data_IF_499143958958
#
_entry.id   IF_499143958958
#
_cell.length_a   1.000
_cell.length_b   1.000
_cell.length_c   1.000
_cell.angle_alpha   90.00
_cell.angle_beta   90.00
_cell.angle_gamma   90.00
#
_symmetry.space_group_name_H-M   'P 1'
#
loop_
_entity.id
_entity.type
_entity.pdbx_description
1 polymer ?
#
# COMPACT_ATOMS: atom_id res chain seq x y z
N UNK A 1 -65.14 -4.10 -32.25
CA UNK A 1 -63.72 -3.97 -32.83
C UNK A 1 -63.16 -3.12 -31.59
N UNK A 2 -62.57 -4.44 -30.86
CA UNK A 2 -61.78 -4.29 -29.48
C UNK A 2 -60.48 -3.61 -29.67
N UNK A 3 -59.77 -2.74 -29.66
CA UNK A 3 -57.87 -2.60 -29.33
C UNK A 3 -57.87 -2.40 -28.14
N UNK A 4 -57.28 -3.36 -27.70
CA UNK A 4 -56.23 -2.75 -26.49
C UNK A 4 -55.01 -2.82 -26.53
N UNK A 5 -54.92 -1.61 -26.48
CA UNK A 5 -53.24 -1.09 -25.78
C UNK A 5 -52.46 -1.70 -24.95
N UNK A 6 -51.41 -2.70 -25.35
CA UNK A 6 -50.57 -2.85 -24.06
C UNK A 6 -49.17 -2.12 -24.03
N UNK A 7 -49.13 -1.03 -22.84
CA UNK A 7 -48.16 -0.63 -22.39
C UNK A 7 -46.96 -1.64 -22.02
N UNK A 8 -46.11 -1.83 -22.79
CA UNK A 8 -45.14 -2.43 -22.34
C UNK A 8 -43.98 -1.65 -21.64
N UNK A 9 -43.77 -1.68 -20.15
CA UNK A 9 -42.76 -1.11 -19.06
C UNK A 9 -41.75 -1.57 -19.81
N UNK A 10 -40.65 -0.74 -20.27
CA UNK A 10 -39.36 -1.14 -20.18
C UNK A 10 -38.46 -0.59 -18.48
N UNK A 11 -38.41 -1.95 -17.84
CA UNK A 11 -37.28 -1.90 -16.88
C UNK A 11 -35.97 -1.34 -17.06
N UNK A 12 -35.63 -0.01 -16.70
CA UNK A 12 -34.14 -0.18 -16.86
C UNK A 12 -33.80 -0.62 -15.75
N UNK A 13 -33.36 -1.56 -15.57
CA UNK A 13 -32.23 -2.03 -14.87
C UNK A 13 -31.07 -1.17 -14.69
N UNK A 14 -30.85 -0.10 -13.71
CA UNK A 14 -29.65 0.47 -12.87
C UNK A 14 -28.72 -0.24 -12.37
N UNK A 15 -27.80 -1.01 -13.15
CA UNK A 15 -26.85 -1.87 -12.61
C UNK A 15 -26.18 -0.84 -11.76
N UNK A 16 -26.23 -0.54 -10.70
CA UNK A 16 -25.42 0.58 -9.85
C UNK A 16 -24.39 -0.79 -9.79
N UNK A 17 -23.07 0.01 -10.34
CA UNK A 17 -21.70 -1.07 -10.35
C UNK A 17 -21.73 -0.64 -9.04
N UNK A 18 -21.77 -1.66 -7.87
CA UNK A 18 -20.67 -2.03 -6.75
C UNK A 18 -19.06 -1.19 -7.23
N UNK A 19 -18.83 -0.14 -6.89
CA UNK A 19 -17.59 0.01 -6.41
C UNK A 19 -16.64 -0.69 -5.92
N UNK A 20 -15.92 -1.57 -6.61
CA UNK A 20 -15.41 -2.74 -6.43
C UNK A 20 -14.28 -1.90 -5.41
N UNK A 21 -13.75 -2.65 -4.42
CA UNK A 21 -12.50 -2.70 -3.82
C UNK A 21 -11.50 -2.30 -4.61
N UNK A 22 -10.72 -1.42 -5.43
CA UNK A 22 -9.58 -1.33 -5.81
C UNK A 22 -8.31 -2.08 -5.32
N UNK A 23 -7.53 -3.02 -5.11
CA UNK A 23 -6.41 -3.18 -4.54
C UNK A 23 -5.15 -2.39 -5.23
N UNK A 24 -4.68 -1.57 -4.31
CA UNK A 24 -3.53 -0.86 -5.16
C UNK A 24 -2.40 -1.71 -4.65
N UNK A 25 -0.83 -1.32 -5.84
CA UNK A 25 0.20 -1.76 -5.39
C UNK A 25 1.22 -0.53 -5.07
N UNK A 26 1.98 -0.48 -3.81
CA UNK A 26 2.46 0.47 -3.88
C UNK A 26 4.03 -0.55 -3.88
N UNK A 27 5.36 0.58 -4.95
CA UNK A 27 6.48 0.17 -4.61
C UNK A 27 7.46 0.97 -4.24
N UNK A 28 8.40 0.80 -3.42
CA UNK A 28 9.58 2.02 -3.01
C UNK A 28 10.90 1.61 -3.30
N UNK A 29 11.40 2.03 -4.01
CA UNK A 29 12.90 1.97 -4.63
C UNK A 29 14.10 3.30 -3.77
N UNK A 30 15.34 2.40 -3.59
CA UNK A 30 16.59 3.08 -2.73
C UNK A 30 17.57 2.45 -3.26
N UNK A 31 18.55 3.03 -2.52
CA UNK A 31 20.27 2.59 -2.50
C UNK A 31 20.57 2.67 -1.43
N UNK A 32 21.22 1.65 -0.51
CA UNK A 32 21.48 1.53 0.68
C UNK A 32 22.58 2.55 0.98
N UNK A 33 22.89 3.83 2.08
CA UNK A 33 23.88 4.66 2.01
C UNK A 33 24.99 3.90 2.48
N UNK A 34 24.39 3.85 3.84
CA UNK A 34 25.12 2.54 5.13
C UNK A 34 24.69 2.04 5.67
N UNK A 35 25.66 1.04 6.06
CA UNK A 35 24.65 -0.11 7.52
C UNK A 35 25.86 0.10 8.62
N UNK A 36 25.34 -0.10 9.52
CA UNK A 36 26.34 -0.26 10.66
C UNK A 36 26.11 -2.00 11.77
N UNK A 37 25.04 -2.33 11.01
CA UNK A 37 24.10 -3.66 11.69
C UNK A 37 25.40 -4.75 11.03
N UNK A 38 25.50 -5.53 12.29
CA UNK A 38 26.48 -6.44 12.48
C UNK A 38 26.01 -8.08 12.68
N UNK A 39 24.62 -7.91 12.93
CA UNK A 39 24.42 -9.36 13.37
C UNK A 39 23.01 -9.50 12.48
N UNK A 40 22.50 -10.75 12.84
CA UNK A 40 21.23 -11.36 11.85
C UNK A 40 21.29 -11.02 10.27
N UNK A 41 20.54 -11.22 9.32
CA UNK A 41 20.26 -10.68 8.28
C UNK A 41 20.97 -9.42 7.58
N UNK A 42 20.22 -8.74 8.43
CA UNK A 42 20.72 -7.19 7.34
C UNK A 42 22.32 -7.58 7.70
N UNK A 43 23.59 -7.75 8.28
CA UNK A 43 24.51 -7.96 8.48
C UNK A 43 25.42 -8.18 7.02
N UNK A 44 25.09 -8.75 6.13
CA UNK A 44 24.70 -9.28 4.93
C UNK A 44 24.77 -7.26 3.73
N UNK A 45 23.33 -6.69 4.22
CA UNK A 45 23.79 -5.79 3.86
C UNK A 45 24.46 -4.37 3.34
N UNK A 46 25.39 -4.21 2.23
CA UNK A 46 26.10 -3.14 2.30
C UNK A 46 26.29 -1.94 1.11
N UNK A 47 26.70 -1.07 1.36
CA UNK A 47 26.13 0.06 0.98
C UNK A 47 26.96 0.20 -0.53
N UNK A 48 25.43 0.40 -1.53
CA UNK A 48 25.43 0.38 -2.69
C UNK A 48 24.42 -0.55 -3.01
N UNK A 49 24.00 -1.32 -1.78
CA UNK A 49 22.66 -2.99 -2.73
C UNK A 49 21.10 -1.78 -2.94
N UNK A 50 20.62 -2.36 -3.60
CA UNK A 50 19.49 -1.78 -3.86
C UNK A 50 18.03 -2.28 -3.16
N UNK A 51 17.82 -1.16 -2.84
CA UNK A 51 16.26 -1.62 -1.43
C UNK A 51 15.39 -1.49 -2.11
N UNK A 52 14.03 -2.48 -2.43
CA UNK A 52 12.65 -2.12 -2.61
C UNK A 52 12.23 -3.04 -1.26
N UNK A 53 10.71 -1.61 -1.44
CA UNK A 53 9.87 -1.83 -0.17
C UNK A 53 8.66 -2.20 -1.51
N UNK A 54 7.76 -3.08 -1.31
CA UNK A 54 6.38 -3.60 -1.65
C UNK A 54 5.70 -3.96 -0.93
N UNK A 55 4.15 -3.50 -1.20
CA UNK A 55 3.21 -4.20 -0.48
C UNK A 55 1.73 -3.69 -1.11
N UNK A 56 0.51 -3.76 -0.48
CA UNK A 56 -0.65 -3.61 -1.60
C UNK A 56 -1.81 -3.12 -0.19
N UNK A 57 -2.65 -2.35 -0.67
CA UNK A 57 -3.68 -1.76 0.32
C UNK A 57 -4.61 -1.77 -0.56
N UNK A 58 -6.29 -1.64 0.14
CA UNK A 58 -7.41 -2.05 0.00
C UNK A 58 -7.90 -0.43 -0.01
N UNK A 59 -8.23 0.46 -1.15
CA UNK A 59 -8.54 1.76 -1.55
C UNK A 59 -10.14 1.70 -0.31
N UNK A 60 -10.80 0.94 -0.16
CA UNK A 60 -12.01 0.86 0.80
C UNK A 60 -11.41 1.10 2.47
N UNK A 61 -10.18 0.25 2.50
CA UNK A 61 -10.24 0.17 4.01
C UNK A 61 -9.48 1.12 4.75
N UNK A 62 -9.60 2.41 4.91
CA UNK A 62 -8.85 3.12 5.55
C UNK A 62 -8.97 3.68 6.81
N UNK A 63 -8.50 4.59 7.55
CA UNK A 63 -8.61 5.09 8.67
C UNK A 63 -8.05 6.63 8.64
N UNK A 64 -9.29 7.56 8.75
CA UNK A 64 -8.84 9.01 8.95
C UNK A 64 -8.22 9.60 10.15
N UNK A 65 -7.21 10.36 10.13
CA UNK A 65 -6.98 11.34 11.75
C UNK A 65 -8.06 11.97 12.05
N UNK A 66 -8.08 12.36 13.03
CA UNK A 66 -9.04 13.10 13.99
C UNK A 66 -8.43 14.24 13.85
N UNK A 67 -6.98 14.58 14.07
CA UNK A 67 -6.08 15.56 13.93
C UNK A 67 -5.28 16.36 13.16
N UNK A 68 -5.19 15.33 11.99
CA UNK A 68 -4.30 15.77 10.99
C UNK A 68 -4.84 15.52 9.92
N UNK A 69 -4.50 16.52 8.59
CA UNK A 69 -4.98 15.62 7.16
C UNK A 69 -4.53 14.52 6.78
N UNK A 70 -4.34 13.62 7.21
CA UNK A 70 -3.87 12.11 7.36
C UNK A 70 -4.54 11.28 6.68
N UNK A 71 -4.70 10.16 6.03
CA UNK A 71 -5.49 9.04 5.87
C UNK A 71 -4.29 7.99 5.78
N UNK A 72 -4.26 6.74 6.86
CA UNK A 72 -3.43 5.41 6.95
C UNK A 72 -4.82 4.96 6.32
N UNK A 73 -3.91 4.17 5.16
CA UNK A 73 -5.01 2.50 4.23
C UNK A 73 -4.04 1.45 4.39
N UNK A 74 -4.99 0.25 5.31
CA UNK A 74 -4.63 -0.44 5.70
C UNK A 74 -3.30 -1.81 4.64
N UNK A 75 -2.10 -1.78 5.02
CA UNK A 75 -1.00 -2.57 4.45
C UNK A 75 -2.05 -4.14 4.86
N UNK A 76 -1.63 -4.90 3.55
CA UNK A 76 -2.29 -6.16 3.67
C UNK A 76 -0.48 -7.06 4.37
N UNK A 77 -0.35 -7.43 5.09
CA UNK A 77 0.60 -7.93 5.65
C UNK A 77 1.44 -9.02 5.01
N UNK A 78 0.44 -9.62 4.49
CA UNK A 78 1.14 -11.12 3.49
C UNK A 78 1.88 -10.40 2.47
N UNK A 79 1.39 -9.42 1.61
CA UNK A 79 1.85 -8.42 -0.01
C UNK A 79 3.01 -7.89 0.60
N UNK A 80 3.63 -7.34 2.12
CA UNK A 80 4.45 -6.64 2.75
C UNK A 80 5.84 -7.35 2.55
N UNK A 81 6.86 -6.48 1.28
CA UNK A 81 8.18 -7.54 1.37
C UNK A 81 9.30 -6.25 0.96
N UNK A 82 9.98 -6.47 2.22
CA UNK A 82 11.48 -5.52 2.18
C UNK A 82 12.59 -6.24 1.88
N UNK A 83 13.09 -6.07 0.15
CA UNK A 83 14.59 -6.49 0.11
C UNK A 83 15.78 -5.65 -0.17
N UNK A 84 16.59 -6.07 0.34
CA UNK A 84 17.87 -5.42 0.18
C UNK A 84 19.12 -5.95 -0.33
N UNK A 85 19.58 -6.34 -1.48
CA UNK A 85 20.85 -6.59 -2.47
C UNK A 85 19.83 -7.88 -1.87
N UNK A 86 20.21 -9.53 -1.25
CA UNK A 86 19.85 -10.59 -0.97
C UNK A 86 18.93 -10.86 0.45
N UNK A 87 18.38 -9.75 1.21
CA UNK A 87 17.97 -10.08 2.25
C UNK A 87 16.74 -9.75 2.09
N UNK A 88 15.85 -10.76 2.08
CA UNK A 88 13.90 -10.35 2.16
C UNK A 88 13.41 -10.57 3.46
N UNK A 89 13.02 -9.30 3.81
CA UNK A 89 11.84 -9.31 5.57
C UNK A 89 10.70 -8.94 5.34
N UNK A 90 10.01 -9.82 6.07
CA UNK A 90 8.18 -8.98 5.54
C UNK A 90 8.32 -8.46 7.18
N UNK A 91 7.35 -7.76 7.03
CA UNK A 91 6.56 -7.41 8.38
C UNK A 91 6.48 -8.62 10.21
N UNK A 92 6.91 -8.11 11.01
CA UNK A 92 6.99 -8.50 12.11
C UNK A 92 5.31 -9.72 12.49
N UNK A 93 5.72 -10.97 12.71
CA UNK A 93 4.20 -11.81 12.47
C UNK A 93 3.95 -12.48 13.78
N UNK A 94 2.88 -12.17 15.14
CA UNK A 94 2.21 -11.57 14.67
C UNK A 94 2.86 -9.94 15.12
N UNK A 95 1.90 -8.95 13.64
CA UNK A 95 2.11 -7.36 14.33
C UNK A 95 1.62 -7.69 15.74
N UNK A 96 2.38 -6.62 16.49
CA UNK A 96 1.88 -6.18 17.71
C UNK A 96 1.11 -5.94 18.09
N UNK A 97 0.60 -5.76 19.89
CA UNK A 97 -0.42 -5.30 19.90
C UNK A 97 -1.91 -5.72 19.62
N UNK A 98 -1.85 -6.31 18.27
CA UNK A 98 -3.27 -6.15 17.11
C UNK A 98 -3.70 -5.39 16.53
N UNK A 99 -2.46 -3.92 16.21
CA UNK A 99 -2.15 -2.75 15.64
C UNK A 99 -2.15 -3.30 13.96
N UNK A 100 -2.62 -2.58 13.42
CA UNK A 100 -2.54 -1.90 11.62
C UNK A 100 -1.24 -1.99 11.38
N UNK A 101 -0.49 -1.99 10.23
CA UNK A 101 0.53 -1.24 9.98
C UNK A 101 -0.32 -0.37 8.50
N UNK A 102 -0.15 0.92 8.66
CA UNK A 102 -0.68 1.77 7.48
C UNK A 102 0.29 2.28 6.58
N UNK A 103 -0.13 2.23 5.14
CA UNK A 103 0.51 3.70 4.59
C UNK A 103 -0.31 4.87 4.35
N UNK A 104 0.78 5.95 4.93
CA UNK A 104 -0.80 6.86 5.08
C UNK A 104 -0.04 8.36 3.89
N UNK A 105 -1.36 8.66 3.24
CA UNK A 105 -1.20 10.17 2.55
C UNK A 105 -1.32 11.27 3.78
N UNK A 106 -0.53 11.99 3.84
CA UNK A 106 -0.35 13.24 4.31
C UNK A 106 -0.73 14.40 3.15
N UNK A 107 -1.83 15.37 3.05
CA UNK A 107 -2.00 16.27 2.20
C UNK A 107 -2.05 17.23 3.03
N UNK A 108 -1.21 18.63 2.45
CA UNK A 108 -1.46 20.07 2.81
C UNK A 108 -1.54 20.17 4.10
N UNK A 109 -0.25 19.38 5.31
CA UNK A 109 0.31 19.67 6.63
C UNK A 109 1.40 19.78 7.05
N UNK A 110 2.29 21.14 7.47
CA UNK A 110 1.98 22.07 7.13
C UNK A 110 2.43 22.95 6.22
N UNK A 111 1.87 22.69 4.84
CA UNK A 111 2.07 22.84 3.54
C UNK A 111 2.86 22.02 2.94
N UNK A 112 2.89 20.87 3.52
CA UNK A 112 4.11 19.67 2.78
C UNK A 112 2.66 18.16 2.49
N UNK A 113 2.65 17.48 1.44
CA UNK A 113 2.01 16.74 1.11
C UNK A 113 3.43 15.79 1.33
N UNK A 114 2.81 14.09 0.93
CA UNK A 114 3.73 13.02 1.19
C UNK A 114 2.96 11.69 1.71
N UNK A 115 3.96 10.95 1.88
CA UNK A 115 3.43 9.58 2.23
C UNK A 115 4.39 9.19 3.42
N UNK A 116 4.19 8.14 4.11
CA UNK A 116 4.59 7.47 5.23
C UNK A 116 3.92 6.31 5.64
N UNK A 117 5.06 5.36 6.10
CA UNK A 117 4.39 4.05 6.64
C UNK A 117 4.51 4.35 8.28
N UNK A 118 3.30 3.79 9.21
CA UNK A 118 3.28 3.59 10.63
C UNK A 118 2.25 2.67 11.45
N UNK A 119 2.44 2.67 11.79
CA UNK A 119 1.43 1.98 13.51
C UNK A 119 0.23 2.81 13.75
N UNK A 120 0.55 3.73 13.41
CA UNK A 120 -0.70 4.98 13.58
C UNK A 120 -1.07 5.75 12.22
N UNK A 121 -2.01 6.69 12.41
CA UNK A 121 -2.31 8.06 10.86
C UNK A 121 -1.93 8.86 11.13
N UNK A 122 -0.91 9.29 12.61
CA UNK A 122 -0.93 11.00 13.02
C UNK A 122 0.58 11.17 12.11
N UNK A 123 1.24 10.40 12.64
CA UNK A 123 3.08 10.37 12.56
C UNK A 123 3.81 9.53 11.81
N UNK A 124 4.88 9.50 11.20
CA UNK A 124 5.90 8.51 11.06
C UNK A 124 6.27 7.65 12.14
N UNK A 125 5.70 7.18 12.32
CA UNK A 125 6.67 6.10 13.39
C UNK A 125 7.45 4.44 12.97
N UNK A 126 7.32 4.41 11.97
CA UNK A 126 7.63 3.21 10.95
C UNK A 126 6.88 1.82 11.21
N UNK A 127 6.96 0.97 10.93
CA UNK A 127 6.90 -0.72 11.00
C UNK A 127 7.61 -1.80 11.37
N UNK A 128 6.98 -2.08 12.29
CA UNK A 128 8.07 -3.37 13.29
C UNK A 128 8.56 -4.69 11.68
N UNK A 129 9.61 -4.46 11.62
CA UNK A 129 10.15 -6.04 10.78
C UNK A 129 10.25 -7.33 11.53
N UNK A 130 10.11 -8.37 10.52
CA UNK A 130 10.44 -9.85 11.74
C UNK A 130 12.07 -10.15 11.36
N UNK A 131 12.55 -8.97 12.41
CA UNK A 131 14.25 -9.38 12.43
C UNK A 131 14.65 -8.46 13.80
N UNK A 132 14.88 -9.11 14.72
CA UNK A 132 15.30 -8.76 16.34
C UNK A 132 16.67 -7.55 15.95
N UNK A 133 16.80 -6.87 16.12
CA UNK A 133 18.00 -5.35 16.66
C UNK A 133 17.59 -5.44 18.03
N UNK A 134 19.02 -5.20 18.78
CA UNK A 134 19.69 -4.88 20.13
C UNK A 134 18.68 -4.44 21.04
N UNK A 135 17.68 -3.54 20.59
CA UNK A 135 16.37 -2.42 20.99
C UNK A 135 15.04 -3.02 20.99
N UNK A 136 14.84 -4.02 20.53
CA UNK A 136 13.56 -4.60 20.31
C UNK A 136 13.68 -5.32 18.71
N UNK A 137 12.29 -5.76 17.67
CA UNK A 137 12.54 -5.82 16.73
C UNK A 137 12.52 -4.25 15.51
N UNK A 138 13.47 -4.71 14.69
CA UNK A 138 14.03 -3.72 13.77
C UNK A 138 12.70 -2.81 12.92
N UNK A 139 12.74 -1.79 13.05
CA UNK A 139 11.45 -0.39 12.42
C UNK A 139 12.02 -0.40 11.11
N UNK A 140 10.77 -0.76 10.07
CA UNK A 140 11.06 0.35 8.68
C UNK A 140 10.68 1.34 9.03
N UNK A 141 11.40 2.69 8.36
CA UNK A 141 10.97 3.79 9.06
C UNK A 141 11.28 4.64 7.73
N UNK A 142 9.49 4.59 6.95
CA UNK A 142 9.64 5.53 5.87
C UNK A 142 8.70 7.09 5.40
N UNK A 143 9.44 7.61 4.89
CA UNK A 143 8.44 8.49 5.28
C UNK A 143 9.10 9.80 4.17
N UNK A 144 8.27 10.42 2.73
CA UNK A 144 8.66 11.19 2.31
C UNK A 144 7.51 12.61 1.90
N UNK A 145 8.27 13.84 1.60
CA UNK A 145 7.57 15.12 1.87
C UNK A 145 7.64 15.82 0.58
N UNK A 146 6.86 15.95 -0.12
CA UNK A 146 6.61 17.11 -1.31
C UNK A 146 6.06 18.37 -1.26
N UNK A 147 6.39 19.24 -2.39
CA UNK A 147 5.68 20.66 -2.34
C UNK A 147 3.47 20.16 -1.72
N UNK A 148 3.05 21.26 -0.98
CA UNK A 148 1.63 20.88 -0.65
C UNK A 148 0.90 20.85 -1.99
N UNK A 149 1.12 20.96 -2.97
CA UNK A 149 0.34 21.08 -4.24
C UNK A 149 0.26 19.65 -4.82
N UNK A 150 1.41 18.41 -4.07
CA UNK A 150 1.33 17.07 -5.21
C UNK A 150 -0.33 16.40 -4.76
N UNK A 151 -0.78 16.14 -3.74
CA UNK A 151 -2.17 15.44 -3.74
C UNK A 151 -3.26 16.13 -3.83
N UNK A 152 -3.69 16.25 -4.58
CA UNK A 152 -5.09 16.77 -5.19
C UNK A 152 -6.43 16.28 -3.97
N UNK A 153 -6.15 15.41 -3.44
CA UNK A 153 -7.53 14.66 -2.49
C UNK A 153 -6.20 13.77 -1.26
N UNK A 154 -7.09 13.10 -0.32
CA UNK A 154 -6.35 11.71 0.83
C UNK A 154 -7.21 10.54 -0.13
N UNK A 155 -7.46 10.73 -1.52
CA UNK A 155 -7.89 9.61 -2.05
C UNK A 155 -6.70 9.22 -2.40
N UNK A 156 -6.47 7.81 -2.09
CA UNK A 156 -5.34 6.64 -3.00
C UNK A 156 -5.55 6.67 -4.53
N UNK A 157 -6.54 6.48 -4.90
CA UNK A 157 -6.94 6.24 -6.26
C UNK A 157 -6.48 7.65 -6.64
N UNK A 158 -6.73 8.82 -6.28
CA UNK A 158 -6.11 10.10 -7.14
C UNK A 158 -4.56 10.37 -6.72
N UNK A 159 -4.03 9.25 -5.99
CA UNK A 159 -2.44 9.23 -5.83
C UNK A 159 -1.92 8.48 -6.69
N UNK A 160 -2.37 8.12 -7.81
CA UNK A 160 -1.94 7.20 -8.35
C UNK A 160 -1.19 8.07 -9.15
N UNK A 161 0.36 7.08 -9.60
CA UNK A 161 1.44 7.97 -10.11
C UNK A 161 2.67 7.60 -9.59
N UNK A 162 3.68 7.87 -9.82
CA UNK A 162 5.15 8.22 -9.89
C UNK A 162 5.65 9.53 -9.06
N UNK A 163 6.73 9.26 -8.21
CA UNK A 163 7.11 10.32 -7.42
C UNK A 163 8.25 9.69 -7.22
N UNK A 164 9.32 10.67 -7.26
CA UNK A 164 10.73 10.83 -7.46
C UNK A 164 11.75 11.82 -6.45
N UNK A 165 12.25 12.48 -6.82
CA UNK A 165 13.09 13.81 -5.79
C UNK A 165 12.82 15.00 -6.85
N UNK A 166 11.91 14.83 -7.59
CA UNK A 166 11.02 16.02 -8.06
C UNK A 166 10.04 16.42 -7.57
N UNK A 167 10.37 17.83 -7.09
CA UNK A 167 9.01 18.30 -6.12
C UNK A 167 9.55 18.07 -4.55
N UNK A 168 10.95 16.92 -4.10
CA UNK A 168 10.84 16.66 -2.98
C UNK A 168 11.34 17.42 -1.86
N UNK A 169 10.63 17.71 -1.18
CA UNK A 169 11.34 18.53 0.18
C UNK A 169 11.77 17.52 1.39
N UNK A 170 11.58 16.53 1.86
CA UNK A 170 12.35 15.69 2.64
C UNK A 170 12.10 14.13 2.31
N UNK A 171 13.00 13.24 2.95
CA UNK A 171 12.62 12.08 2.50
C UNK A 171 13.21 11.55 3.96
N UNK A 172 13.06 10.73 4.69
CA UNK A 172 13.87 9.55 5.30
C UNK A 172 13.55 8.13 5.35
N UNK A 173 14.29 7.41 4.79
CA UNK A 173 14.35 5.83 4.67
C UNK A 173 15.15 4.98 5.63
N UNK A 174 15.12 4.65 6.57
CA UNK A 174 15.94 3.82 7.65
C UNK A 174 15.61 2.18 8.00
N UNK A 175 16.49 1.86 8.32
CA UNK A 175 16.00 0.43 9.58
C UNK A 175 16.57 1.26 10.90
N UNK A 176 15.33 1.33 11.84
CA UNK A 176 15.86 1.68 12.97
C UNK A 176 15.91 0.53 14.07
N UNK A 177 16.35 1.01 15.03
CA UNK A 177 16.71 0.16 16.61
C UNK A 177 16.53 0.84 17.34
N UNK A 178 15.70 1.46 18.17
CA UNK A 178 15.14 2.13 19.53
C UNK A 178 15.30 3.69 18.76
N UNK A 179 16.71 4.09 19.74
CA UNK A 179 17.47 5.13 19.58
C UNK A 179 18.25 5.62 18.64
N UNK A 180 18.56 4.52 17.36
CA UNK A 180 19.44 4.40 16.37
C UNK A 180 19.27 4.12 15.39
N UNK A 181 19.28 4.99 14.28
CA UNK A 181 18.99 4.52 12.53
C UNK A 181 20.36 3.55 11.88
N UNK A 182 20.74 2.52 12.46
CA UNK A 182 21.98 1.68 11.82
C UNK A 182 22.29 1.23 10.51
N UNK A 183 21.04 1.09 9.72
CA UNK A 183 20.93 0.99 8.40
C UNK A 183 19.85 2.50 7.67
N UNK A 184 20.87 3.16 6.87
CA UNK A 184 20.27 4.52 5.85
C UNK A 184 20.05 3.85 4.53
N UNK A 185 18.77 4.03 3.87
CA UNK A 185 18.59 3.98 2.55
C UNK A 185 18.00 5.77 1.89
N UNK A 186 19.39 5.86 0.79
CA UNK A 186 18.54 6.87 0.10
C UNK A 186 17.27 6.60 -0.87
N UNK A 187 16.53 7.05 -0.04
CA UNK A 187 15.18 7.52 -1.53
C UNK A 187 15.60 7.23 -3.13
N UNK A 188 14.92 6.54 -3.76
CA UNK A 188 14.80 6.93 -5.40
C UNK A 188 13.84 7.46 -5.94
N UNK A 189 12.55 6.26 -5.52
CA UNK A 189 11.19 6.38 -6.45
C UNK A 189 10.27 5.62 -5.57
N UNK A 190 9.35 5.86 -5.44
CA UNK A 190 7.94 5.60 -5.44
C UNK A 190 6.80 5.58 -6.32
N UNK A 191 6.56 3.79 -6.61
CA UNK A 191 5.18 4.12 -7.44
C UNK A 191 4.16 3.73 -6.95
N UNK A 192 2.59 4.05 -7.12
CA UNK A 192 1.48 3.55 -6.97
C UNK A 192 0.92 3.12 -8.02
N UNK A 193 0.32 2.09 -8.09
CA UNK A 193 -0.61 2.13 -9.25
C UNK A 193 -1.39 0.91 -8.60
N UNK A 194 -3.08 1.29 -9.76
CA UNK A 194 -4.17 -0.11 -9.31
C UNK A 194 -3.77 -1.63 -9.69
N UNK A 195 -3.58 -2.09 -8.96
CA UNK A 195 -3.21 -3.97 -9.01
C UNK A 195 -4.03 -4.14 -10.20
N UNK A 196 -3.69 -4.93 -11.18
CA UNK A 196 -4.43 -5.76 -12.23
C UNK A 196 -5.85 -6.05 -11.49
N UNK A 197 -7.13 -5.49 -11.68
CA UNK A 197 -8.30 -6.82 -11.95
C UNK A 197 -8.58 -7.95 -12.16
N UNK A 198 -8.51 -8.77 -10.84
CA UNK A 198 -8.61 -10.26 -11.64
C UNK A 198 -9.83 -10.70 -12.34
N UNK A 199 -9.95 -10.70 -13.24
CA UNK A 199 -10.87 -10.98 -14.31
C UNK A 199 -11.26 -12.18 -13.83
N UNK A 200 -12.36 -12.13 -13.34
CA UNK A 200 -13.55 -13.36 -12.49
C UNK A 200 -13.74 -13.91 -13.80
N UNK A 201 -12.88 -14.71 -14.62
CA UNK A 201 -13.86 -15.69 -15.56
C UNK A 201 -14.40 -16.63 -14.90
N UNK A 202 -16.05 -15.45 -14.95
CA UNK A 202 -17.48 -16.59 -14.83
C UNK A 202 -17.32 -17.73 -16.34
N UNK A 203 -16.91 -18.44 -16.17
CA UNK A 203 -17.23 -19.46 -16.86
C UNK A 203 -18.86 -19.71 -17.12
N UNK A 204 -19.55 -19.82 -18.13
CA UNK A 204 -20.95 -20.17 -18.20
C UNK A 204 -20.80 -21.63 -18.14
N UNK A 205 -21.11 -22.31 -17.03
CA UNK A 205 -21.86 -23.65 -16.70
C UNK A 205 -22.84 -23.93 -17.78
N UNK A 206 -22.58 -24.05 -19.10
CA UNK A 206 -23.19 -24.72 -19.65
C UNK A 206 -24.45 -25.76 -19.31
N UNK A 207 -25.37 -25.26 -19.11
CA UNK A 207 -26.78 -26.05 -18.90
C UNK A 207 -26.82 -27.23 -19.80
N UNK A 208 -26.01 -28.47 -19.94
CA UNK A 208 -26.69 -29.40 -21.06
C UNK A 208 -27.68 -30.73 -20.00
N UNK A 209 -28.99 -29.59 -20.62
CA UNK A 209 -30.34 -30.54 -20.36
C UNK A 209 -30.38 -31.48 -21.50
N UNK A 210 -29.95 -32.99 -20.78
CA UNK A 210 -30.06 -33.96 -21.91
C UNK A 210 -31.55 -34.48 -22.07
N UNK A 211 -32.24 -33.99 -23.28
CA UNK A 211 -33.91 -34.31 -23.09
C UNK A 211 -33.73 -36.22 -23.96
N UNK A 212 -33.86 -36.87 -23.08
CA UNK A 212 -33.80 -38.30 -23.48
C UNK A 212 -35.56 -38.37 -24.09
N UNK A 213 -35.64 -38.26 -25.39
CA UNK A 213 -36.82 -38.64 -26.18
C UNK A 213 -36.97 -40.24 -25.98
N UNK A 214 -38.26 -40.94 -25.51
CA UNK A 214 -38.61 -42.25 -25.60
C UNK A 214 -38.36 -43.14 -27.23
N UNK A 215 -38.32 -44.11 -27.00
CA UNK A 215 -39.26 -45.47 -28.02
C UNK A 215 -40.40 -46.15 -26.86
#
# INVERSE_FOLDING_TARGET
MNRSCAVAAVAAALCSGLACADIVDVTINGEVEYNQINQGDFSQVNAGDSAVLTFQVDSNVFTNSGSFPTRGYHIDPASFVLTIGSVVVGLQNPFPGGDTPYFVLRNNDPAVDGFFIADNVDFPTGVPLNQGGAFGQFRNDFSVGYTGDTLSSLDILDAVGTYDYTGLTSFNWAIDDGPFKPLYIIFESMTIVPAPAALAAFAPAGLFLRRRRRA
#
